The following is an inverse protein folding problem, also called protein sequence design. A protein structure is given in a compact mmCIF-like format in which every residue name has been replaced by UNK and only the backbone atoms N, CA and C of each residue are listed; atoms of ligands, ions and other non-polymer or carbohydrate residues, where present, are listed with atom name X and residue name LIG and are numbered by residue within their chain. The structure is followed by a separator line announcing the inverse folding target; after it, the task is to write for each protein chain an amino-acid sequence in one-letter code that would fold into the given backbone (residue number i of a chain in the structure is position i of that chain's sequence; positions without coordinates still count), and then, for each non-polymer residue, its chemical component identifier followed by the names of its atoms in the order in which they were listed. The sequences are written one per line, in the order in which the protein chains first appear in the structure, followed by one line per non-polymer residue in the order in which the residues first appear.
data_IF_523853641179
#
_entry.id   IF_523853641179
#
_cell.length_a   1.000
_cell.length_b   1.000
_cell.length_c   1.000
_cell.angle_alpha   90.00
_cell.angle_beta   90.00
_cell.angle_gamma   90.00
#
_symmetry.space_group_name_H-M   'P 1'
#
loop_
_entity.id
_entity.type
_entity.pdbx_description
1 polymer ?
#
# COMPACT_ATOMS: atom_id res chain seq x y z
N UNK A 1 -39.08 -34.97 81.46
CA UNK A 1 -38.71 -33.81 81.34
C UNK A 1 -37.79 -33.93 80.32
N UNK A 2 -38.03 -33.16 79.01
CA UNK A 2 -37.64 -32.22 78.32
C UNK A 2 -36.29 -31.52 78.97
N UNK A 3 -35.25 -31.65 77.68
CA UNK A 3 -35.26 -31.36 76.09
C UNK A 3 -34.12 -31.71 75.66
N UNK A 4 -34.06 -32.04 74.30
CA UNK A 4 -33.54 -31.30 73.26
C UNK A 4 -32.67 -30.16 73.61
N UNK A 5 -30.92 -30.32 72.13
CA UNK A 5 -30.84 -30.82 71.01
C UNK A 5 -29.59 -30.33 71.19
N UNK A 6 -28.55 -31.51 70.55
CA UNK A 6 -28.62 -31.25 68.98
C UNK A 6 -27.59 -30.09 67.98
N UNK A 7 -26.40 -30.69 67.58
CA UNK A 7 -25.72 -29.83 66.45
C UNK A 7 -24.38 -29.18 67.04
N UNK A 8 -23.23 -29.08 66.77
CA UNK A 8 -22.24 -28.09 66.73
C UNK A 8 -22.10 -27.54 65.76
N UNK A 9 -22.29 -25.79 65.56
CA UNK A 9 -22.43 -25.06 64.33
C UNK A 9 -20.46 -25.14 63.99
N UNK A 10 -20.03 -25.80 63.13
CA UNK A 10 -19.05 -26.02 62.49
C UNK A 10 -19.16 -25.06 61.54
N UNK A 11 -19.31 -23.34 61.76
CA UNK A 11 -19.34 -22.30 60.14
C UNK A 11 -17.75 -22.40 59.46
N UNK A 12 -17.48 -23.20 58.75
CA UNK A 12 -16.40 -22.79 57.65
C UNK A 12 -16.63 -22.49 57.16
N UNK A 13 -15.84 -21.18 57.00
CA UNK A 13 -15.42 -19.90 56.77
C UNK A 13 -15.11 -20.38 55.25
N UNK A 14 -15.69 -20.47 54.84
CA UNK A 14 -15.34 -20.78 52.70
C UNK A 14 -15.52 -19.05 52.51
N UNK A 15 -13.99 -19.16 52.23
CA UNK A 15 -13.07 -17.42 51.86
C UNK A 15 -13.47 -18.22 50.31
N UNK A 16 -14.45 -17.56 50.06
CA UNK A 16 -14.71 -17.32 48.06
C UNK A 16 -13.78 -16.82 47.83
N UNK A 17 -11.95 -17.39 47.76
CA UNK A 17 -11.40 -16.66 46.79
C UNK A 17 -11.75 -16.21 45.49
N UNK A 18 -12.67 -15.42 45.48
CA UNK A 18 -13.45 -14.65 44.00
C UNK A 18 -11.87 -14.55 43.19
N UNK A 19 -11.56 -15.54 42.10
CA UNK A 19 -10.53 -15.48 41.11
C UNK A 19 -11.90 -14.40 40.15
N UNK A 20 -11.26 -12.86 40.59
CA UNK A 20 -11.88 -11.84 39.47
C UNK A 20 -10.69 -12.44 38.61
N UNK A 21 -10.88 -13.15 37.49
CA UNK A 21 -10.70 -12.88 36.47
C UNK A 21 -10.57 -11.67 35.83
N UNK A 22 -9.46 -11.32 35.71
CA UNK A 22 -8.91 -9.87 34.88
C UNK A 22 -9.69 -10.39 33.39
N UNK A 23 -10.39 -10.31 32.77
CA UNK A 23 -10.56 -10.21 31.42
C UNK A 23 -10.22 -8.53 31.21
N UNK A 24 -8.57 -9.04 30.92
CA UNK A 24 -7.86 -7.61 30.18
C UNK A 24 -8.39 -7.24 28.37
N UNK A 25 -8.98 -6.66 28.61
CA UNK A 25 -10.14 -6.45 27.28
C UNK A 25 -8.98 -5.59 26.54
N UNK A 26 -8.34 -6.74 26.14
CA UNK A 26 -7.22 -6.04 25.22
C UNK A 26 -8.05 -4.94 24.07
N UNK A 27 -7.28 -3.93 24.25
CA UNK A 27 -8.27 -2.70 23.37
C UNK A 27 -6.94 -2.89 22.34
N UNK A 28 -6.96 -4.76 21.79
CA UNK A 28 -6.25 -4.92 20.65
C UNK A 28 -7.17 -4.23 19.72
N UNK A 29 -6.39 -3.47 18.29
CA UNK A 29 -6.82 -3.34 17.23
C UNK A 29 -8.23 -4.22 16.74
N UNK A 30 -8.85 -3.46 16.93
CA UNK A 30 -9.94 -4.35 16.17
C UNK A 30 -9.93 -4.29 14.39
N UNK A 31 -9.56 -3.55 14.04
CA UNK A 31 -8.85 -3.21 12.62
C UNK A 31 -7.52 -4.06 12.31
N UNK A 32 -8.18 -5.30 11.36
CA UNK A 32 -6.79 -6.21 10.90
C UNK A 32 -6.93 -5.40 9.57
N UNK A 33 -4.95 -4.74 9.35
CA UNK A 33 -4.82 -3.68 7.64
C UNK A 33 -4.72 -5.19 6.86
N UNK A 34 -5.47 -5.97 6.48
CA UNK A 34 -5.91 -7.38 5.44
C UNK A 34 -7.21 -7.45 4.77
N UNK A 35 -6.89 -7.63 3.89
CA UNK A 35 -7.87 -8.17 2.45
C UNK A 35 -8.90 -8.75 3.18
N UNK A 36 -9.27 -9.11 4.63
CA UNK A 36 -10.64 -8.89 5.17
C UNK A 36 -11.22 -8.33 5.35
N UNK A 37 -10.68 -7.10 5.47
CA UNK A 37 -11.07 -6.10 6.49
C UNK A 37 -12.14 -5.81 5.24
N UNK A 38 -13.65 -4.68 5.63
CA UNK A 38 -14.55 -4.42 5.31
C UNK A 38 -14.09 -2.34 4.74
N UNK A 39 -12.96 -2.38 5.34
CA UNK A 39 -12.99 -0.64 4.94
C UNK A 39 -11.93 -0.97 4.04
N UNK A 40 -11.04 0.16 3.18
CA UNK A 40 -9.94 0.48 2.26
C UNK A 40 -9.34 1.26 3.27
N UNK A 41 -8.15 0.91 3.89
CA UNK A 41 -6.41 2.25 3.69
C UNK A 41 -5.63 1.50 2.25
N UNK A 42 -6.03 2.53 1.32
CA UNK A 42 -5.19 2.56 -0.39
C UNK A 42 -4.03 3.58 0.04
N UNK A 43 -2.88 3.22 -0.47
CA UNK A 43 -1.67 4.21 -0.46
C UNK A 43 -0.58 3.99 -1.98
N UNK A 44 -0.23 5.11 -2.24
CA UNK A 44 0.66 4.98 -3.76
C UNK A 44 1.90 4.46 -3.33
N UNK A 45 2.36 3.52 -4.25
CA UNK A 45 3.96 3.59 -4.45
C UNK A 45 4.54 3.43 -5.29
N UNK A 46 5.85 4.21 -5.35
CA UNK A 46 6.65 4.35 -6.89
C UNK A 46 7.92 3.45 -6.79
N UNK A 47 8.48 2.74 -7.87
CA UNK A 47 9.65 2.51 -7.85
C UNK A 47 10.92 2.67 -7.62
N UNK A 48 11.31 4.14 -7.28
CA UNK A 48 11.99 4.68 -6.63
C UNK A 48 12.01 4.42 -4.93
N UNK A 49 10.48 4.31 -4.57
CA UNK A 49 11.22 4.37 -3.18
C UNK A 49 11.23 2.90 -2.79
N UNK A 50 10.55 1.75 -3.30
CA UNK A 50 11.16 0.50 -3.38
C UNK A 50 12.65 0.33 -3.47
N UNK A 51 13.28 0.82 -4.59
CA UNK A 51 14.62 0.56 -4.51
C UNK A 51 15.57 1.46 -3.40
N UNK A 52 14.86 2.34 -2.82
CA UNK A 52 15.92 3.37 -1.91
C UNK A 52 15.33 2.56 -0.69
N UNK A 53 14.44 2.29 -0.30
CA UNK A 53 13.87 1.51 0.78
C UNK A 53 13.89 0.13 1.45
N UNK A 54 13.44 -0.40 -0.17
CA UNK A 54 13.39 -2.14 0.04
C UNK A 54 11.74 -2.28 0.38
N UNK A 55 10.89 -3.32 -0.32
CA UNK A 55 9.85 -3.36 -0.20
C UNK A 55 9.37 -4.24 1.26
N UNK A 56 9.78 -4.91 1.91
CA UNK A 56 9.52 -5.31 2.95
C UNK A 56 9.04 -3.98 4.47
N UNK A 57 10.70 -3.08 4.07
CA UNK A 57 10.70 -2.03 5.39
C UNK A 57 9.38 -1.26 5.25
N UNK A 58 8.97 -0.71 3.44
CA UNK A 58 8.12 -0.02 3.54
C UNK A 58 6.70 -0.59 3.68
N UNK A 59 6.26 -2.01 3.64
CA UNK A 59 4.96 -2.40 4.11
C UNK A 59 5.34 -2.67 5.49
N UNK A 60 6.32 -3.08 6.57
CA UNK A 60 6.29 -2.91 7.75
C UNK A 60 5.70 -1.64 8.23
N UNK A 61 6.28 -0.95 7.80
CA UNK A 61 6.00 0.67 8.30
C UNK A 61 4.24 1.25 7.78
N UNK A 62 4.05 0.80 6.61
CA UNK A 62 2.82 0.92 6.06
C UNK A 62 1.58 0.35 7.17
N UNK A 63 1.61 -1.19 6.96
CA UNK A 63 0.88 -1.83 7.91
C UNK A 63 0.84 -0.90 9.25
N UNK A 64 1.70 -1.13 9.80
CA UNK A 64 2.18 -0.87 11.72
C UNK A 64 1.85 0.68 12.09
N UNK A 65 2.54 1.47 11.05
CA UNK A 65 1.98 2.62 11.70
C UNK A 65 -0.02 3.30 11.35
N UNK A 66 0.27 3.12 10.04
CA UNK A 66 -1.11 3.57 9.15
C UNK A 66 -2.28 3.20 8.97
N UNK A 67 -1.92 1.48 8.95
CA UNK A 67 -3.18 0.00 8.77
C UNK A 67 -3.40 0.01 7.35
N UNK A 68 -2.06 0.03 6.40
CA UNK A 68 -2.86 0.07 5.23
C UNK A 68 -2.87 -1.52 5.05
N UNK A 69 -4.61 -1.87 3.66
CA UNK A 69 -4.52 -2.83 3.12
C UNK A 69 -5.06 -3.23 1.55
N UNK A 70 -4.19 -2.16 1.62
CA UNK A 70 -4.53 -2.16 0.28
C UNK A 70 -3.03 -0.67 -0.55
N UNK A 71 -1.90 -1.29 -1.58
CA UNK A 71 -1.29 -0.90 -2.41
C UNK A 71 -1.26 -0.60 -3.67
N UNK A 72 -1.27 0.74 -4.08
CA UNK A 72 -1.41 0.58 -5.88
C UNK A 72 0.27 1.31 -6.27
N UNK A 73 0.85 0.88 -7.27
CA UNK A 73 1.45 1.51 -8.17
C UNK A 73 1.18 2.36 -9.24
N UNK A 74 1.89 3.60 -9.15
CA UNK A 74 2.06 4.82 -10.70
C UNK A 74 3.00 3.96 -11.09
N UNK A 75 2.08 3.17 -12.21
CA UNK A 75 3.29 2.15 -13.47
C UNK A 75 3.51 2.86 -14.46
N UNK A 76 2.85 4.08 -14.99
CA UNK A 76 2.95 4.94 -15.86
C UNK A 76 2.94 6.42 -15.06
N UNK A 77 3.94 7.19 -15.03
CA UNK A 77 3.99 8.17 -14.65
C UNK A 77 4.29 9.39 -15.77
N UNK A 78 3.58 10.38 -15.27
CA UNK A 78 3.47 12.00 -16.67
C UNK A 78 5.09 12.75 -16.09
N UNK A 79 6.43 12.84 -16.62
CA UNK A 79 7.39 13.85 -16.66
C UNK A 79 6.92 14.57 -15.04
N UNK A 80 7.47 14.48 -14.16
CA UNK A 80 7.09 15.20 -12.93
C UNK A 80 8.19 15.00 -11.90
N UNK A 81 8.81 16.33 -11.11
CA UNK A 81 9.66 16.15 -10.54
C UNK A 81 9.34 16.06 -8.59
N UNK A 82 10.16 15.60 -7.78
CA UNK A 82 9.30 15.07 -6.72
C UNK A 82 10.62 15.41 -5.31
N UNK A 83 10.35 16.04 -4.34
CA UNK A 83 9.11 16.18 -3.91
C UNK A 83 8.42 17.78 -4.64
N UNK A 84 7.13 18.09 -5.00
CA UNK A 84 6.73 18.74 -5.61
C UNK A 84 6.92 20.65 -4.80
N UNK A 85 7.62 20.67 -3.99
CA UNK A 85 7.56 22.53 -3.01
C UNK A 85 8.04 22.33 -2.24
N UNK A 86 8.85 20.66 -1.62
CA UNK A 86 9.67 20.67 -0.65
C UNK A 86 11.13 20.98 -1.43
N UNK A 87 12.54 21.54 -0.69
CA UNK A 87 13.78 20.91 -1.50
C UNK A 87 14.05 19.96 -1.44
N UNK A 88 13.79 18.39 -0.72
CA UNK A 88 13.86 17.59 -0.53
C UNK A 88 13.17 16.60 0.39
N UNK A 89 13.46 14.96 -0.07
CA UNK A 89 12.26 14.32 0.77
C UNK A 89 12.94 13.88 2.28
N UNK A 90 12.08 14.38 3.40
CA UNK A 90 12.80 14.62 4.83
C UNK A 90 12.91 13.04 5.07
N UNK A 91 12.49 11.92 4.35
CA UNK A 91 12.41 10.80 5.01
C UNK A 91 13.30 9.23 4.40
N UNK A 92 13.37 9.83 2.80
CA UNK A 92 13.90 8.99 1.88
C UNK A 92 16.00 8.59 2.72
N UNK A 93 16.19 7.47 2.57
CA UNK A 93 17.78 7.70 2.97
C UNK A 93 19.09 7.23 1.94
N UNK A 94 18.10 7.52 1.09
CA UNK A 94 19.00 7.44 -0.57
C UNK A 94 19.04 8.35 -0.88
N UNK A 95 17.89 9.45 -1.38
CA UNK A 95 17.77 10.39 -2.63
C UNK A 95 17.07 11.50 -1.48
N UNK A 96 17.70 12.89 -2.16
CA UNK A 96 16.86 14.07 -2.05
C UNK A 96 15.66 14.18 -3.01
N UNK A 97 15.95 14.43 -3.99
CA UNK A 97 14.73 14.38 -5.07
C UNK A 97 14.76 13.26 -6.00
N UNK A 98 13.97 12.98 -6.57
CA UNK A 98 13.86 12.25 -8.31
C UNK A 98 12.71 13.09 -9.58
N UNK A 99 13.27 12.78 -10.40
CA UNK A 99 12.18 13.19 -11.73
C UNK A 99 12.18 11.98 -12.44
N UNK A 100 10.66 11.85 -12.92
CA UNK A 100 10.06 10.70 -13.37
C UNK A 100 10.01 11.18 -15.07
N UNK A 101 10.46 10.32 -15.79
CA UNK A 101 10.04 10.34 -17.35
C UNK A 101 9.23 10.48 -17.72
N UNK A 102 8.93 11.04 -18.86
CA UNK A 102 6.90 11.47 -19.90
C UNK A 102 6.85 9.82 -20.14
N UNK A 103 6.01 9.26 -19.02
CA UNK A 103 5.03 7.99 -19.79
C UNK A 103 5.79 6.78 -19.97
N UNK A 104 6.84 6.83 -18.72
CA UNK A 104 7.16 5.17 -18.98
C UNK A 104 6.90 4.07 -18.02
N UNK A 105 6.90 3.32 -18.52
CA UNK A 105 6.55 2.16 -17.83
C UNK A 105 7.72 1.10 -16.38
N UNK A 106 7.03 1.05 -15.61
CA UNK A 106 7.66 0.40 -14.72
C UNK A 106 7.54 -1.10 -14.49
N UNK A 107 7.08 -1.59 -15.68
CA UNK A 107 6.56 -3.14 -15.63
C UNK A 107 7.18 -3.78 -16.96
N UNK A 108 7.05 -4.88 -17.20
CA UNK A 108 7.22 -5.97 -18.19
C UNK A 108 5.78 -5.98 -19.16
N UNK A 109 5.72 -5.24 -20.49
CA UNK A 109 4.33 -5.24 -21.05
C UNK A 109 4.52 -6.52 -21.49
N UNK A 110 3.31 -7.10 -21.72
CA UNK A 110 2.80 -8.37 -22.64
C UNK A 110 2.51 -7.47 -23.94
N UNK A 111 3.86 -7.30 -24.63
CA UNK A 111 4.05 -6.19 -25.99
C UNK A 111 2.87 -7.09 -26.93
N UNK A 112 2.61 -8.27 -27.06
CA UNK A 112 1.47 -9.07 -28.10
C UNK A 112 -0.04 -8.17 -27.67
N UNK A 113 -0.74 -7.90 -26.55
CA UNK A 113 -1.38 -7.09 -26.08
C UNK A 113 -1.91 -5.71 -26.84
N UNK A 114 -0.55 -5.16 -27.40
CA UNK A 114 -0.56 -4.00 -27.06
C UNK A 114 -0.46 -3.57 -28.81
N UNK A 115 -1.56 -2.45 -29.52
CA UNK A 115 -1.39 -2.05 -30.78
C UNK A 115 -0.68 -1.33 -31.74
N UNK A 116 -1.02 -0.37 -32.24
CA UNK A 116 0.07 0.68 -32.96
C UNK A 116 0.65 1.44 -31.54
N UNK A 117 0.09 1.88 -30.78
CA UNK A 117 0.65 2.63 -29.35
C UNK A 117 1.11 1.43 -28.72
N UNK A 118 2.17 1.38 -28.47
CA UNK A 118 3.08 0.57 -27.35
C UNK A 118 3.16 1.28 -26.13
N UNK A 119 3.22 0.53 -25.01
CA UNK A 119 4.33 1.34 -23.49
C UNK A 119 5.62 1.38 -24.17
N UNK A 120 6.49 2.38 -23.44
CA UNK A 120 8.18 3.01 -23.05
C UNK A 120 8.15 2.70 -22.35
N UNK A 121 9.44 1.56 -22.32
CA UNK A 121 10.49 1.23 -21.22
C UNK A 121 11.46 2.96 -20.71
N UNK A 122 11.40 2.84 -19.56
CA UNK A 122 12.17 3.88 -18.58
C UNK A 122 13.86 3.89 -19.63
N UNK A 123 14.47 5.00 -19.45
CA UNK A 123 15.81 4.99 -19.82
C UNK A 123 16.69 4.81 -19.15
N UNK A 124 16.51 4.95 -17.59
CA UNK A 124 17.09 3.79 -16.64
C UNK A 124 17.27 2.65 -16.47
N UNK A 125 18.13 2.04 -16.30
CA UNK A 125 18.73 0.44 -16.38
C UNK A 125 17.83 -0.29 -14.75
N UNK A 126 18.48 0.65 -13.93
CA UNK A 126 17.64 0.03 -12.50
C UNK A 126 15.59 -0.13 -12.94
N UNK A 127 15.44 0.64 -13.46
CA UNK A 127 13.52 0.50 -13.38
C UNK A 127 13.44 -0.38 -14.68
N UNK A 128 14.07 0.06 -15.91
CA UNK A 128 13.55 -1.08 -17.06
C UNK A 128 14.15 -2.80 -17.33
N UNK A 129 14.87 -2.87 -15.99
CA UNK A 129 15.41 -4.60 -15.47
C UNK A 129 14.86 -4.88 -14.64
N UNK A 130 13.78 -4.31 -14.35
CA UNK A 130 12.81 -5.15 -12.99
C UNK A 130 11.27 -4.40 -13.31
N UNK A 131 10.85 -5.55 -12.98
CA UNK A 131 9.38 -5.72 -12.99
C UNK A 131 8.63 -5.02 -11.71
N UNK A 132 8.81 -3.56 -11.55
CA UNK A 132 8.44 -3.19 -9.90
C UNK A 132 7.25 -3.47 -9.43
N UNK A 133 6.40 -3.80 -10.46
CA UNK A 133 4.30 -4.19 -10.33
C UNK A 133 4.61 -5.59 -9.87
N UNK A 134 5.47 -6.29 -10.29
CA UNK A 134 5.42 -7.65 -9.86
C UNK A 134 5.82 -7.74 -8.59
N UNK A 135 6.98 -6.99 -8.50
CA UNK A 135 7.79 -7.60 -7.40
C UNK A 135 6.64 -6.97 -5.45
N UNK A 136 5.83 -5.42 -6.02
CA UNK A 136 4.63 -4.67 -5.64
C UNK A 136 4.11 -5.99 -5.04
N UNK A 137 3.42 -6.36 -6.25
CA UNK A 137 2.29 -7.84 -6.25
C UNK A 137 2.58 -8.71 -5.21
N UNK A 138 3.24 -9.49 -5.48
CA UNK A 138 4.53 -10.74 -4.30
C UNK A 138 4.50 -10.38 -3.43
N UNK A 139 4.79 -9.08 -3.02
CA UNK A 139 5.31 -8.38 -1.67
C UNK A 139 4.12 -8.12 -1.25
N UNK A 140 3.17 -7.71 -1.37
CA UNK A 140 2.06 -7.68 -0.95
C UNK A 140 0.87 -8.71 -0.97
N UNK A 141 0.39 -9.26 -1.49
CA UNK A 141 -0.23 -10.78 -1.09
C UNK A 141 0.19 -11.53 -0.36
N UNK A 142 1.53 -11.37 -0.22
CA UNK A 142 2.31 -12.24 1.03
C UNK A 142 1.44 -11.82 2.07
N UNK A 143 1.32 -10.94 2.41
CA UNK A 143 1.09 -10.38 3.46
C UNK A 143 -0.56 -10.32 3.07
N UNK A 144 -1.63 -10.42 2.29
CA UNK A 144 -2.84 -10.42 2.60
C UNK A 144 -3.17 -9.15 2.37
N UNK A 145 -2.25 -8.74 0.96
CA UNK A 145 -3.24 -6.81 0.90
C UNK A 145 -3.48 -7.03 -0.14
N UNK A 146 -4.65 -6.09 -0.94
CA UNK A 146 -4.92 -6.02 -2.08
C UNK A 146 -4.07 -4.55 -2.84
N UNK A 147 -3.91 -5.18 -4.07
CA UNK A 147 -3.09 -4.14 -5.06
C UNK A 147 -3.38 -3.65 -6.02
N UNK A 148 -2.89 -2.34 -6.79
CA UNK A 148 -3.25 -2.11 -7.83
C UNK A 148 -2.49 -1.56 -8.76
N UNK A 149 -2.86 -1.06 -9.73
CA UNK A 149 -2.08 -0.23 -10.76
C UNK A 149 -2.51 1.04 -11.50
N UNK A 150 -2.17 2.19 -10.97
CA UNK A 150 -2.36 2.98 -11.33
C UNK A 150 -2.09 4.02 -12.27
N UNK A 151 -2.55 4.07 -14.00
CA UNK A 151 -2.24 5.07 -15.33
C UNK A 151 -2.19 6.40 -14.67
N UNK A 152 -0.97 7.22 -14.38
CA UNK A 152 -1.22 8.61 -14.38
C UNK A 152 -1.83 9.61 -15.48
N UNK A 153 -2.07 10.72 -15.50
CA UNK A 153 -3.13 11.21 -16.37
C UNK A 153 -2.36 11.67 -18.15
N UNK A 154 -1.18 11.40 -18.35
CA UNK A 154 -0.91 10.88 -19.35
C UNK A 154 0.12 9.29 -20.13
N UNK A 155 -0.98 8.50 -20.19
CA UNK A 155 -0.70 7.01 -20.52
C UNK A 155 0.48 7.37 -22.17
N UNK A 156 0.78 8.33 -22.84
CA UNK A 156 1.18 8.50 -24.15
C UNK A 156 2.46 9.80 -23.72
N UNK A 157 3.35 9.41 -23.88
CA UNK A 157 4.39 11.22 -24.04
C UNK A 157 3.53 11.71 -24.44
N UNK A 158 3.92 12.96 -24.01
CA UNK A 158 3.58 14.19 -24.86
C UNK A 158 4.15 14.53 -26.22
N UNK A 159 5.63 14.70 -26.24
CA UNK A 159 6.30 14.28 -27.92
C UNK A 159 5.80 13.81 -28.30
N UNK A 160 5.05 12.20 -28.58
CA UNK A 160 4.39 11.40 -29.11
C UNK A 160 2.96 11.41 -29.75
N UNK A 161 2.58 12.43 -28.74
CA UNK A 161 1.17 12.84 -29.12
C UNK A 161 1.06 13.95 -29.72
N UNK A 162 2.09 15.43 -29.59
CA UNK A 162 2.30 16.06 -30.32
C UNK A 162 2.63 15.86 -32.05
N UNK A 163 3.69 14.93 -32.20
CA UNK A 163 4.51 14.16 -33.52
C UNK A 163 3.09 13.70 -34.27
N UNK A 164 1.85 13.37 -33.63
CA UNK A 164 0.73 12.16 -33.88
C UNK A 164 -0.57 13.46 -34.27
N UNK A 165 -1.03 14.55 -34.26
CA UNK A 165 -2.23 15.32 -34.59
C UNK A 165 -3.52 14.46 -34.18
N UNK A 166 -3.38 13.65 -35.21
CA UNK A 166 -5.12 12.70 -34.96
C UNK A 166 -5.18 12.21 -33.40
N UNK A 167 -4.12 12.08 -32.67
CA UNK A 167 -4.21 11.39 -31.17
C UNK A 167 -4.78 12.51 -30.30
N UNK A 168 -4.56 13.61 -30.64
CA UNK A 168 -4.71 15.15 -30.28
C UNK A 168 -6.34 14.87 -29.64
N UNK A 169 -6.88 14.99 -28.64
CA UNK A 169 -8.24 15.97 -27.88
C UNK A 169 -8.75 16.94 -29.15
N UNK A 170 -9.63 16.53 -29.65
CA UNK A 170 -9.77 18.23 -30.08
C UNK A 170 -11.48 19.14 -29.12
N UNK A 171 -11.10 20.31 -29.97
CA UNK A 171 -12.23 21.06 -29.06
C UNK A 171 -13.62 20.67 -29.89
N UNK A 172 -14.66 21.15 -29.41
CA UNK A 172 -16.29 20.68 -29.88
C UNK A 172 -16.39 21.39 -31.40
N UNK A 173 -15.46 22.17 -31.88
CA UNK A 173 -15.42 22.92 -32.68
C UNK A 173 -14.53 22.28 -33.84
N UNK A 174 -13.84 20.98 -33.68
CA UNK A 174 -12.97 20.30 -34.59
C UNK A 174 -11.49 21.17 -34.52
N UNK A 175 -11.39 22.06 -33.71
CA UNK A 175 -9.78 22.62 -33.10
C UNK A 175 -8.95 21.94 -32.05
#
# INVERSE_FOLDING_TARGET
MKRFTLIPFICLLFIAMSCQENVQTSTGRVWKPDYTSEFEVGTQIRPWTIVDEGMSYILDNMQSMIGVNNLYMVVVMHQEHRPFHAPEFPHNPVRDTFDAEDSRVSFFPEWERYGKIKPLLSDHAWINETDWLQLMIDSCRSRGLSVGAEVSHFPIPKQLVRENPDWQQKKIDGG
#
